data_IF_514378034569
#
_entry.id   IF_514378034569
#
_cell.length_a   1.000
_cell.length_b   1.000
_cell.length_c   1.000
_cell.angle_alpha   90.00
_cell.angle_beta   90.00
_cell.angle_gamma   90.00
#
_symmetry.space_group_name_H-M   'P 1'
#
loop_
_entity.id
_entity.type
_entity.pdbx_description
1 polymer ?
#
# COMPACT_ATOMS: atom_id res chain seq x y z
N UNK A 1 -22.62 5.33 -12.84
CA UNK A 1 -22.55 3.43 -12.79
C UNK A 1 -21.98 2.85 -11.63
N UNK A 2 -23.36 2.03 -10.44
CA UNK A 2 -22.31 1.86 -9.33
C UNK A 2 -21.68 0.45 -9.52
N UNK A 3 -20.38 0.28 -8.89
CA UNK A 3 -19.75 -0.95 -9.31
C UNK A 3 -20.39 -1.82 -7.35
N UNK A 4 -20.24 -2.89 -7.78
CA UNK A 4 -20.96 -3.81 -7.04
C UNK A 4 -19.26 -4.58 -6.11
N UNK A 5 -18.22 -4.49 -6.46
CA UNK A 5 -17.23 -5.83 -6.48
C UNK A 5 -16.00 -4.51 -6.56
N UNK A 6 -14.77 -5.00 -5.47
CA UNK A 6 -13.27 -4.01 -5.63
C UNK A 6 -12.94 -4.03 -6.84
N UNK A 7 -12.32 -3.17 -7.15
CA UNK A 7 -12.21 -1.72 -6.10
C UNK A 7 -13.50 -1.17 -6.47
N UNK A 8 -14.42 -0.34 -5.51
CA UNK A 8 -15.45 0.54 -5.18
C UNK A 8 -14.98 2.04 -5.89
N UNK A 9 -16.37 2.15 -6.48
CA UNK A 9 -16.01 4.18 -7.05
C UNK A 9 -15.40 4.78 -5.57
N UNK A 10 -15.71 4.56 -4.63
CA UNK A 10 -15.28 5.41 -3.57
C UNK A 10 -14.23 3.99 -2.76
N UNK A 11 -13.02 4.10 -2.50
CA UNK A 11 -11.93 3.33 -2.15
C UNK A 11 -11.05 4.21 -0.79
N UNK A 12 -10.41 3.05 -0.27
CA UNK A 12 -9.10 3.91 0.76
C UNK A 12 -8.22 3.23 0.36
N UNK A 13 -7.11 3.60 0.51
CA UNK A 13 -5.56 2.61 0.53
C UNK A 13 -5.29 1.93 2.12
N UNK A 14 -5.80 2.31 3.09
CA UNK A 14 -5.89 1.30 4.29
C UNK A 14 -5.64 1.76 5.55
N UNK A 15 -4.55 2.57 5.66
CA UNK A 15 -4.51 3.22 7.03
C UNK A 15 -4.75 4.33 7.68
N UNK A 16 -5.08 3.95 8.82
CA UNK A 16 -6.21 5.36 9.46
C UNK A 16 -5.56 6.05 10.57
N UNK A 17 -5.69 6.84 11.28
CA UNK A 17 -4.66 7.36 12.33
C UNK A 17 -5.22 6.56 13.47
N UNK A 18 -4.17 6.22 14.45
CA UNK A 18 -4.57 5.38 15.08
C UNK A 18 -4.80 6.13 16.78
N UNK A 19 -6.10 5.50 17.00
CA UNK A 19 -6.02 6.06 18.54
C UNK A 19 -5.78 6.71 19.31
N UNK A 20 -5.48 6.90 20.67
CA UNK A 20 -4.47 7.23 21.61
C UNK A 20 -4.68 6.37 22.54
N UNK A 21 -5.68 5.07 22.54
CA UNK A 21 -5.74 4.07 23.25
C UNK A 21 -5.30 3.19 23.14
N UNK A 22 -4.43 3.01 21.48
CA UNK A 22 -3.29 2.21 21.32
C UNK A 22 -2.02 2.53 21.86
N UNK A 23 -2.07 3.93 21.59
CA UNK A 23 -0.78 4.20 21.70
C UNK A 23 -0.20 4.21 23.07
N UNK A 24 -0.73 4.65 23.92
CA UNK A 24 -0.95 4.20 25.93
C UNK A 24 -0.76 2.59 26.26
N UNK A 25 -1.77 1.83 25.17
CA UNK A 25 -1.53 0.43 25.36
C UNK A 25 -0.06 -0.12 25.18
N UNK A 26 0.32 0.83 23.86
CA UNK A 26 1.88 -0.33 23.32
C UNK A 26 3.03 0.27 24.36
N UNK A 27 2.56 1.38 25.19
CA UNK A 27 3.91 2.00 26.02
C UNK A 27 3.83 0.69 27.37
N UNK A 28 2.13 0.72 27.86
CA UNK A 28 1.89 -0.20 28.80
C UNK A 28 2.67 -1.48 28.32
N UNK A 29 2.61 -2.39 27.10
CA UNK A 29 2.78 -3.32 26.65
C UNK A 29 4.53 -3.43 26.74
N UNK A 30 5.19 -2.16 26.27
CA UNK A 30 6.73 -1.96 26.15
C UNK A 30 6.81 -1.91 27.51
N UNK A 31 6.69 -1.45 28.62
CA UNK A 31 6.79 -1.86 29.95
C UNK A 31 6.95 -3.01 30.69
N UNK A 32 5.47 -3.58 30.09
CA UNK A 32 5.83 -4.66 30.79
C UNK A 32 4.20 -5.05 31.74
N UNK A 33 3.32 -3.78 31.53
CA UNK A 33 2.32 -3.42 32.60
C UNK A 33 1.15 -4.05 32.09
N UNK A 34 0.78 -4.76 30.91
CA UNK A 34 0.51 -5.41 30.42
C UNK A 34 0.44 -6.65 29.77
N UNK A 35 -0.41 -7.41 29.31
CA UNK A 35 0.22 -8.84 28.45
C UNK A 35 0.03 -8.36 27.07
N UNK A 36 0.27 -9.39 26.15
CA UNK A 36 -0.07 -9.27 24.52
C UNK A 36 -1.53 -9.55 24.15
N UNK A 37 -2.15 -10.58 25.21
CA UNK A 37 -3.41 -10.54 25.19
C UNK A 37 -4.66 -9.38 25.76
N UNK A 38 -3.77 -8.17 26.62
CA UNK A 38 -4.45 -7.29 26.31
C UNK A 38 -4.61 -5.63 25.67
N UNK A 39 -3.05 -6.09 25.04
CA UNK A 39 -2.35 -4.87 24.32
C UNK A 39 -3.46 -5.45 22.99
N UNK A 40 -3.88 -6.74 22.60
CA UNK A 40 -4.92 -7.19 21.78
C UNK A 40 -6.17 -6.95 21.78
N UNK A 41 -7.04 -7.00 23.16
CA UNK A 41 -8.15 -6.43 22.95
C UNK A 41 -8.49 -4.73 22.92
N UNK A 42 -7.42 -4.58 23.42
CA UNK A 42 -7.32 -2.74 23.26
C UNK A 42 -7.72 -2.39 21.69
N UNK A 43 -6.67 -3.47 20.90
CA UNK A 43 -6.50 -3.09 18.83
C UNK A 43 -7.57 -3.62 18.66
N UNK A 44 -8.35 -4.65 19.34
CA UNK A 44 -9.23 -5.19 18.81
C UNK A 44 -10.83 -4.32 18.85
N UNK A 45 -10.78 -3.66 19.71
CA UNK A 45 -11.75 -3.21 20.30
C UNK A 45 -12.03 -1.28 19.29
N UNK A 46 -10.61 -1.30 18.75
CA UNK A 46 -10.21 0.23 18.41
C UNK A 46 -10.52 -0.07 16.50
N UNK A 47 -10.12 -1.41 16.41
CA UNK A 47 -10.06 -1.65 14.71
C UNK A 47 -12.05 -2.39 14.46
N UNK A 48 -12.80 -2.69 15.60
CA UNK A 48 -14.18 -2.35 15.62
C UNK A 48 -14.79 -1.07 15.24
N UNK A 49 -14.34 -0.27 16.02
CA UNK A 49 -14.42 1.06 16.20
C UNK A 49 -14.39 1.71 14.70
N UNK A 50 -13.19 1.54 14.18
CA UNK A 50 -12.68 1.89 12.58
C UNK A 50 -13.39 1.24 11.48
N UNK A 51 -13.79 0.31 11.52
CA UNK A 51 -14.32 -0.33 10.64
C UNK A 51 -15.88 0.03 10.78
N UNK A 52 -16.58 0.33 12.08
CA UNK A 52 -17.77 1.08 12.29
C UNK A 52 -17.80 2.53 11.42
N UNK A 53 -16.70 3.41 11.90
CA UNK A 53 -16.18 4.39 11.20
C UNK A 53 -16.20 4.60 9.86
N UNK A 54 -15.69 3.55 8.80
CA UNK A 54 -15.96 3.19 8.03
C UNK A 54 -17.09 3.09 6.53
N UNK A 55 -18.05 2.11 7.29
CA UNK A 55 -19.02 2.03 7.18
C UNK A 55 -20.10 3.11 7.51
N UNK A 56 -20.03 4.11 8.10
CA UNK A 56 -21.11 5.81 8.67
C UNK A 56 -20.48 6.35 7.60
N UNK A 57 -19.07 6.35 7.05
CA UNK A 57 -18.95 7.25 6.04
C UNK A 57 -19.55 6.54 4.58
N UNK A 58 -20.05 5.59 4.32
CA UNK A 58 -20.70 4.87 2.98
C UNK A 58 -19.57 4.21 2.18
N UNK A 59 -18.73 3.67 3.05
CA UNK A 59 -17.91 2.85 2.37
C UNK A 59 -18.51 1.37 2.08
N UNK A 60 -17.57 0.99 1.24
CA UNK A 60 -18.14 -0.87 1.01
C UNK A 60 -16.90 -1.53 1.17
N UNK A 61 -15.77 -1.09 1.71
CA UNK A 61 -14.55 -1.82 1.66
C UNK A 61 -14.57 -1.04 3.13
N UNK A 62 -13.68 -2.12 3.97
CA UNK A 62 -13.33 -2.12 5.05
C UNK A 62 -12.09 -2.18 5.49
N UNK A 63 -11.01 -1.90 5.86
CA UNK A 63 -9.46 -2.29 6.73
C UNK A 63 -9.52 -2.10 7.95
N UNK A 64 -8.52 -3.02 8.94
CA UNK A 64 -8.31 -2.66 9.78
C UNK A 64 -7.22 -1.60 10.43
N UNK A 65 -7.36 -0.60 9.56
CA UNK A 65 -6.75 0.59 9.81
C UNK A 65 -4.90 0.78 10.23
N UNK A 66 -4.71 -0.91 10.06
CA UNK A 66 -3.29 -1.24 10.08
C UNK A 66 -2.94 -0.88 11.59
N UNK A 67 -3.87 -0.46 12.55
CA UNK A 67 -3.80 -0.75 14.17
C UNK A 67 -3.13 -1.36 14.78
N UNK A 68 -2.96 -2.86 14.34
CA UNK A 68 -2.00 -3.67 14.65
C UNK A 68 -0.25 -3.60 14.82
N UNK A 69 0.26 -2.30 13.67
CA UNK A 69 1.19 -2.67 12.82
C UNK A 69 2.16 -1.13 13.53
N UNK A 70 3.50 -1.52 13.60
CA UNK A 70 4.31 -0.28 13.84
C UNK A 70 4.11 0.55 12.48
N UNK A 71 4.85 -0.43 12.08
CA UNK A 71 5.35 -0.06 10.26
C UNK A 71 4.41 -0.51 9.20
N UNK A 72 3.98 -0.20 7.90
CA UNK A 72 3.43 -0.99 7.04
C UNK A 72 3.98 -1.84 6.32
N UNK A 73 5.11 -2.03 6.71
CA UNK A 73 6.02 -3.13 5.69
C UNK A 73 6.65 -3.77 6.22
N UNK A 74 7.63 -3.16 7.22
CA UNK A 74 8.64 -4.14 8.62
C UNK A 74 8.28 -5.90 9.21
N UNK A 75 6.84 -5.53 9.84
CA UNK A 75 5.52 -5.45 10.40
C UNK A 75 5.53 -7.08 9.28
N UNK A 76 4.84 -6.71 8.08
CA UNK A 76 4.98 -7.86 6.97
C UNK A 76 6.19 -8.72 7.30
N UNK A 77 7.32 -8.13 7.02
CA UNK A 77 8.81 -8.72 6.32
C UNK A 77 9.06 -9.54 8.19
N UNK A 78 9.14 -9.17 8.60
CA UNK A 78 9.30 -9.78 10.00
C UNK A 78 8.56 -11.35 10.48
N UNK A 79 7.51 -11.43 9.31
CA UNK A 79 6.70 -13.22 9.81
C UNK A 79 7.25 -13.51 8.56
N UNK A 80 8.31 -12.97 7.43
CA UNK A 80 8.51 -13.94 6.02
C UNK A 80 10.08 -15.03 7.26
N UNK A 81 10.29 -15.69 6.16
CA UNK A 81 11.20 -17.01 6.76
C UNK A 81 12.50 -16.41 5.93
N UNK A 82 13.72 -16.19 6.27
CA UNK A 82 14.86 -15.96 5.71
C UNK A 82 15.11 -14.41 5.83
N UNK A 83 14.21 -13.62 6.52
CA UNK A 83 14.66 -12.09 6.17
C UNK A 83 14.73 -11.99 8.07
N UNK A 84 15.66 -10.82 8.22
CA UNK A 84 16.08 -10.08 9.05
C UNK A 84 15.93 -8.45 9.19
N UNK A 85 15.26 -8.47 10.20
CA UNK A 85 15.23 -6.82 10.82
C UNK A 85 16.70 -6.25 11.16
N UNK A 86 17.07 -5.54 11.31
CA UNK A 86 18.63 -4.78 11.62
C UNK A 86 17.98 -3.29 11.92
N UNK A 87 19.55 -2.76 12.52
CA UNK A 87 19.43 -1.38 13.26
C UNK A 87 20.57 -0.94 11.97
N UNK A 88 19.94 -0.24 11.18
CA UNK A 88 20.53 0.71 10.39
C UNK A 88 20.92 2.18 11.19
N UNK A 89 22.59 2.73 10.58
CA UNK A 89 23.17 3.48 11.01
C UNK A 89 22.58 4.90 10.75
N UNK A 90 21.27 4.79 9.62
CA UNK A 90 20.65 5.69 8.84
C UNK A 90 19.36 5.43 8.67
N UNK A 91 18.39 6.45 9.38
CA UNK A 91 16.72 6.24 8.90
C UNK A 91 17.21 6.18 7.48
N UNK A 92 15.49 6.20 7.31
CA UNK A 92 14.86 6.60 5.72
C UNK A 92 14.43 8.07 5.70
N UNK A 93 15.13 8.69 5.00
CA UNK A 93 15.56 10.04 4.58
C UNK A 93 13.76 10.67 3.71
N UNK A 94 12.93 11.71 4.22
CA UNK A 94 11.86 12.11 4.11
C UNK A 94 12.11 13.40 4.00
N UNK A 95 11.23 14.35 2.76
CA UNK A 95 11.71 15.60 2.94
C UNK A 95 11.47 16.25 4.39
N UNK A 96 12.30 16.56 4.66
CA UNK A 96 12.45 17.78 5.82
C UNK A 96 12.50 16.94 6.97
N UNK A 97 12.76 15.15 7.33
CA UNK A 97 12.24 14.35 8.48
C UNK A 97 13.29 13.30 8.01
N UNK A 98 14.21 12.66 9.17
CA UNK A 98 13.93 11.12 9.24
C UNK A 98 13.89 10.02 10.12
N UNK A 99 13.34 8.80 9.60
CA UNK A 99 12.81 8.04 10.25
C UNK A 99 13.73 7.45 11.25
N UNK A 100 13.26 6.32 12.12
CA UNK A 100 14.19 5.40 12.83
C UNK A 100 15.03 4.81 12.05
N UNK A 101 16.43 4.19 12.47
CA UNK A 101 17.24 3.62 11.31
C UNK A 101 16.85 2.04 11.78
N UNK A 102 16.15 1.63 11.05
CA UNK A 102 16.15 0.07 10.52
C UNK A 102 16.11 -0.56 9.49
N UNK A 103 16.18 -1.52 9.05
CA UNK A 103 16.41 -1.82 8.24
C UNK A 103 16.27 -3.13 7.86
N UNK A 104 16.24 -4.25 6.62
CA UNK A 104 15.81 -5.93 6.74
C UNK A 104 16.72 -6.42 5.39
N UNK A 105 17.01 -7.54 5.86
CA UNK A 105 18.19 -8.34 4.99
C UNK A 105 17.66 -9.31 4.69
N UNK A 106 18.36 -10.40 3.67
CA UNK A 106 18.04 -11.83 3.66
C UNK A 106 19.30 -12.48 4.01
N UNK A 107 19.18 -13.14 4.65
CA UNK A 107 20.04 -14.31 5.32
C UNK A 107 19.95 -15.53 5.53
N UNK A 108 18.44 -15.97 4.19
CA UNK A 108 18.18 -17.28 4.81
C UNK A 108 17.50 -17.29 3.09
N UNK A 109 17.16 -18.77 2.97
CA UNK A 109 15.54 -18.97 2.03
C UNK A 109 14.31 -18.68 2.08
N UNK A 110 14.00 -17.56 1.18
CA UNK A 110 13.00 -17.11 1.25
C UNK A 110 11.66 -17.92 1.42
N UNK A 111 10.91 -17.64 2.39
CA UNK A 111 8.87 -18.36 2.37
C UNK A 111 8.75 -17.80 3.22
N UNK A 112 6.98 -17.89 2.81
CA UNK A 112 5.95 -17.39 3.66
C UNK A 112 5.31 -18.90 4.30
N UNK A 113 5.18 -18.40 5.74
CA UNK A 113 4.53 -19.56 6.90
C UNK A 113 3.33 -19.01 7.64
N UNK A 114 3.28 -19.59 8.77
CA UNK A 114 2.32 -18.76 9.71
C UNK A 114 2.80 -17.54 9.98
N UNK A 115 1.86 -16.99 9.27
CA UNK A 115 2.04 -15.41 9.56
C UNK A 115 1.07 -14.60 10.23
N UNK A 116 1.17 -13.60 11.29
CA UNK A 116 0.21 -13.26 12.44
C UNK A 116 -0.91 -12.38 11.70
N UNK A 117 -0.46 -12.04 10.05
CA UNK A 117 -1.78 -10.63 9.75
C UNK A 117 -2.51 -11.90 9.25
N UNK A 118 -2.25 -13.15 8.67
CA UNK A 118 -3.60 -14.22 8.83
C UNK A 118 -4.71 -14.23 9.87
N UNK A 119 -3.87 -14.16 11.07
CA UNK A 119 -5.40 -14.17 12.30
C UNK A 119 -5.85 -12.62 12.27
N UNK A 120 -4.83 -11.99 11.72
CA UNK A 120 -5.54 -9.98 12.20
C UNK A 120 -6.51 -10.45 10.87
N UNK A 121 -6.45 -10.45 9.51
CA UNK A 121 -7.44 -10.52 8.75
C UNK A 121 -8.96 -11.09 8.89
N UNK A 122 -8.54 -12.70 9.65
CA UNK A 122 -9.77 -13.06 9.93
C UNK A 122 -10.46 -12.35 11.15
N UNK A 123 -10.48 -11.98 12.14
CA UNK A 123 -10.94 -10.72 12.51
C UNK A 123 -11.25 -9.85 12.44
N UNK A 124 -10.87 -9.13 11.27
CA UNK A 124 -11.21 -8.12 10.49
C UNK A 124 -12.56 -8.70 9.85
N UNK A 125 -12.53 -9.66 9.33
CA UNK A 125 -13.15 -10.38 8.25
C UNK A 125 -14.30 -10.87 9.15
N UNK A 126 -14.14 -11.02 10.66
CA UNK A 126 -15.64 -12.01 11.23
C UNK A 126 -16.55 -10.50 11.95
N UNK A 127 -15.86 -9.12 11.98
CA UNK A 127 -16.61 -8.04 12.40
C UNK A 127 -16.98 -6.75 11.01
N UNK A 128 -16.28 -7.44 9.81
CA UNK A 128 -16.88 -6.03 8.10
C UNK A 128 -18.37 -6.39 8.06
N UNK A 129 -19.29 -7.24 8.66
CA UNK A 129 -20.60 -7.06 8.12
C UNK A 129 -20.82 -7.49 7.00
N UNK A 130 -21.69 -6.21 6.14
CA UNK A 130 -21.46 -6.60 4.73
C UNK A 130 -20.57 -5.75 3.81
N UNK A 131 -19.63 -5.28 4.31
CA UNK A 131 -18.95 -4.56 3.72
C UNK A 131 -17.69 -5.58 3.34
N UNK A 132 -17.11 -5.35 2.33
CA UNK A 132 -15.75 -6.21 1.81
C UNK A 132 -14.51 -6.04 2.70
N UNK A 133 -14.09 -6.80 3.43
CA UNK A 133 -12.90 -6.71 4.68
C UNK A 133 -11.58 -6.72 2.97
N UNK A 134 -10.54 -5.57 3.46
CA UNK A 134 -9.49 -5.48 2.52
C UNK A 134 -8.31 -5.55 3.28
N UNK A 135 -7.33 -6.49 2.69
CA UNK A 135 -6.02 -6.89 3.30
C UNK A 135 -5.01 -5.60 2.58
N UNK A 136 -4.01 -5.24 2.91
CA UNK A 136 -2.53 -4.59 2.60
C UNK A 136 -1.33 -5.42 2.94
N UNK A 137 -1.02 -5.69 2.42
CA UNK A 137 0.42 -6.16 2.56
C UNK A 137 1.79 -5.48 1.49
N UNK A 138 2.88 -5.43 1.69
CA UNK A 138 4.03 -4.51 1.25
C UNK A 138 4.21 -5.27 -0.41
N UNK A 139 4.68 -4.86 -1.26
CA UNK A 139 4.96 -5.66 -2.83
C UNK A 139 6.07 -6.33 -2.64
N UNK A 140 6.50 -7.28 -3.85
CA UNK A 140 7.64 -7.70 -3.21
C UNK A 140 9.03 -7.51 -3.87
N UNK A 141 9.06 -6.24 -4.80
CA UNK A 141 9.94 -4.70 -4.76
C UNK A 141 10.34 -4.34 -3.54
N UNK A 142 9.73 -3.68 -2.57
CA UNK A 142 10.11 -3.21 -1.36
C UNK A 142 11.06 -4.01 -0.49
N UNK A 143 11.16 -5.54 -0.81
CA UNK A 143 12.35 -6.10 0.01
C UNK A 143 13.19 -6.11 -0.77
N UNK A 144 13.51 -5.67 -1.76
CA UNK A 144 14.93 -6.15 -2.68
C UNK A 144 15.54 -4.38 -2.62
N UNK A 145 14.26 -3.66 -2.95
CA UNK A 145 14.69 -2.19 -3.80
C UNK A 145 16.22 -1.65 -2.65
N UNK A 146 15.36 -1.46 -1.06
CA UNK A 146 16.24 -0.61 -0.33
C UNK A 146 17.92 -1.00 0.01
N UNK A 147 17.79 -1.98 0.04
CA UNK A 147 19.05 -2.59 0.39
C UNK A 147 20.26 -3.44 -0.87
N UNK A 148 19.76 -3.65 -1.97
CA UNK A 148 19.49 -4.25 -3.50
C UNK A 148 21.06 -5.50 -3.18
N UNK A 149 21.64 -5.28 -3.47
CA UNK A 149 22.31 -6.88 -3.47
C UNK A 149 22.94 -6.86 -2.42
N UNK A 150 23.27 -5.89 -1.92
CA UNK A 150 24.13 -5.91 -0.35
C UNK A 150 23.91 -6.74 0.88
N UNK A 151 21.80 -6.46 0.45
CA UNK A 151 21.25 -6.81 1.99
C UNK A 151 20.84 -8.37 1.71
N UNK A 152 21.27 -8.91 0.66
CA UNK A 152 21.05 -10.14 0.24
C UNK A 152 21.89 -11.14 0.65
N UNK A 153 22.02 -11.92 1.24
CA UNK A 153 23.19 -13.31 1.73
C UNK A 153 23.89 -13.87 0.26
N UNK A 154 25.06 -13.23 -0.08
CA UNK A 154 25.59 -14.13 -1.00
C UNK A 154 26.16 -15.77 -0.71
N UNK A 155 25.64 -16.15 0.27
CA UNK A 155 25.88 -17.58 0.20
C UNK A 155 24.52 -18.12 0.24
N UNK A 156 23.45 -17.72 0.61
CA UNK A 156 22.17 -18.19 0.15
C UNK A 156 21.88 -18.31 -1.51
N UNK A 157 21.94 -16.58 -1.58
CA UNK A 157 21.85 -16.35 -3.11
C UNK A 157 22.94 -15.80 -4.00
N UNK A 158 23.95 -16.71 -4.53
CA UNK A 158 24.63 -16.69 -5.34
C UNK A 158 24.25 -15.82 -6.37
N UNK A 159 22.80 -16.38 -7.34
CA UNK A 159 22.61 -15.97 -8.30
C UNK A 159 20.88 -15.08 -8.29
N UNK A 160 21.42 -13.57 -8.06
CA UNK A 160 19.73 -13.26 -8.15
C UNK A 160 18.68 -13.40 -8.51
N UNK A 161 18.68 -14.18 -10.03
CA UNK A 161 17.60 -14.39 -10.96
C UNK A 161 16.66 -15.53 -9.53
N UNK A 162 17.72 -16.78 -8.77
CA UNK A 162 17.40 -17.48 -8.39
C UNK A 162 16.62 -16.78 -7.24
N UNK A 163 16.99 -15.56 -6.33
CA UNK A 163 16.69 -14.91 -5.42
C UNK A 163 15.15 -14.14 -6.12
N UNK A 164 15.05 -13.77 -6.98
CA UNK A 164 13.57 -12.92 -7.73
C UNK A 164 12.59 -14.13 -7.69
N UNK A 165 13.03 -15.43 -8.18
CA UNK A 165 12.23 -16.46 -8.31
C UNK A 165 11.45 -16.96 -6.92
N UNK A 166 12.52 -16.94 -6.02
CA UNK A 166 11.82 -17.21 -4.56
C UNK A 166 11.03 -16.08 -4.12
N UNK A 167 11.41 -14.84 -4.41
CA UNK A 167 10.95 -13.81 -4.04
C UNK A 167 9.30 -14.15 -4.55
N UNK A 168 9.18 -14.63 -5.66
CA UNK A 168 7.91 -14.32 -6.51
C UNK A 168 7.21 -15.72 -5.75
N UNK A 169 7.83 -16.69 -5.44
CA UNK A 169 7.79 -17.65 -4.81
C UNK A 169 6.51 -17.50 -3.44
N UNK A 170 7.29 -17.08 -2.83
CA UNK A 170 7.26 -16.26 -1.35
C UNK A 170 5.69 -15.39 -1.55
N UNK A 171 5.61 -14.51 -2.65
CA UNK A 171 4.23 -13.62 -2.83
C UNK A 171 3.04 -14.32 -3.29
N UNK A 172 3.50 -15.24 -3.76
CA UNK A 172 2.35 -15.91 -4.48
C UNK A 172 1.66 -17.16 -2.97
N UNK A 173 2.64 -17.84 -2.24
CA UNK A 173 2.32 -17.90 -1.08
C UNK A 173 1.38 -17.59 -0.13
N UNK A 174 1.77 -16.29 0.03
CA UNK A 174 1.63 -15.46 0.81
C UNK A 174 0.10 -15.20 0.60
N UNK A 175 -0.27 -14.43 -1.01
CA UNK A 175 -1.45 -14.35 -1.72
C UNK A 175 -2.56 -15.45 -1.29
N UNK A 176 -2.22 -16.90 -1.39
CA UNK A 176 -2.43 -17.87 -1.59
C UNK A 176 -3.22 -18.18 0.30
N UNK A 177 -2.41 -17.82 0.87
CA UNK A 177 -2.58 -18.06 2.45
C UNK A 177 -3.83 -16.57 2.70
N UNK A 178 -3.88 -15.55 2.64
CA UNK A 178 -4.67 -14.58 2.61
C UNK A 178 -6.03 -15.33 1.70
N UNK A 179 -6.09 -15.58 0.38
CA UNK A 179 -7.47 -16.60 0.04
C UNK A 179 -7.44 -17.70 1.09
N UNK A 180 -7.13 -18.20 1.11
CA UNK A 180 -7.50 -19.36 1.71
C UNK A 180 -7.99 -18.79 3.28
N UNK A 181 -7.85 -17.41 3.89
CA UNK A 181 -8.16 -17.14 4.85
C UNK A 181 -9.63 -16.57 4.66
N UNK A 182 -10.02 -16.52 3.12
CA UNK A 182 -11.08 -15.91 3.42
C UNK A 182 -10.69 -14.38 2.56
N UNK A 183 -9.66 -13.96 2.17
CA UNK A 183 -9.57 -12.64 1.64
C UNK A 183 -9.90 -13.15 0.08
N UNK A 184 -10.79 -11.63 -0.32
CA UNK A 184 -11.02 -11.49 -1.95
C UNK A 184 -10.76 -10.21 -2.01
N UNK A 185 -10.20 -9.72 -1.45
CA UNK A 185 -9.61 -8.07 -1.49
C UNK A 185 -8.04 -7.92 -1.22
N UNK A 186 -7.66 -7.59 -1.77
CA UNK A 186 -6.27 -8.02 -1.20
C UNK A 186 -4.96 -6.45 -2.05
N UNK A 187 -4.44 -6.11 -1.77
CA UNK A 187 -3.45 -4.89 -2.15
C UNK A 187 -2.40 -4.91 -1.36
N UNK A 188 -0.98 -4.49 -2.36
CA UNK A 188 0.19 -4.85 -2.69
C UNK A 188 0.50 -3.44 -2.82
N UNK A 189 1.28 -2.92 -1.41
CA UNK A 189 1.69 -1.28 -1.18
C UNK A 189 3.06 -1.38 -1.78
N UNK A 190 3.60 -0.13 -2.60
CA UNK A 190 4.48 -0.19 -3.26
C UNK A 190 5.09 1.28 -3.22
N UNK A 191 6.63 1.41 -3.01
CA UNK A 191 6.89 2.77 -2.84
C UNK A 191 8.24 2.91 -4.33
N UNK A 192 8.79 1.30 -5.04
CA UNK A 192 9.51 1.37 -5.72
C UNK A 192 9.03 2.12 -7.07
N UNK A 193 7.62 2.20 -7.70
CA UNK A 193 7.50 2.56 -9.07
C UNK A 193 7.76 3.80 -8.77
N UNK A 194 7.23 4.69 -8.06
CA UNK A 194 7.85 5.91 -7.66
C UNK A 194 8.96 6.46 -7.67
N UNK A 195 9.90 5.56 -7.03
CA UNK A 195 11.15 6.10 -7.05
C UNK A 195 11.75 6.00 -8.28
N UNK A 196 11.39 5.06 -8.95
CA UNK A 196 11.62 4.41 -10.51
C UNK A 196 11.00 6.04 -11.22
N UNK A 197 10.21 6.87 -11.45
CA UNK A 197 9.78 8.04 -11.74
C UNK A 197 10.97 9.06 -11.28
N UNK A 198 11.44 9.20 -10.34
CA UNK A 198 12.05 10.52 -9.53
C UNK A 198 13.65 10.37 -10.38
N UNK A 199 13.49 11.48 -10.97
CA UNK A 199 15.36 11.84 -11.00
C UNK A 199 16.32 11.47 -10.26
N UNK A 200 16.13 11.82 -9.54
CA UNK A 200 17.31 11.66 -7.75
C UNK A 200 17.26 10.40 -7.71
N UNK A 201 16.22 9.82 -7.24
CA UNK A 201 16.40 8.12 -7.54
C UNK A 201 16.68 7.83 -8.20
N UNK A 202 16.72 7.78 -9.54
CA UNK A 202 17.07 6.94 -10.44
C UNK A 202 18.76 7.22 -10.65
N UNK A 203 18.80 8.73 -10.45
CA UNK A 203 20.45 9.14 -9.91
C UNK A 203 20.94 7.86 -9.07
N UNK A 204 20.24 7.87 -7.83
CA UNK A 204 21.26 6.89 -6.56
C UNK A 204 21.16 5.70 -7.42
N UNK A 205 20.17 5.08 -7.87
CA UNK A 205 20.18 3.53 -8.32
C UNK A 205 21.49 3.10 -9.15
N UNK A 206 22.19 4.27 -10.17
CA UNK A 206 23.00 4.69 -11.00
C UNK A 206 24.17 4.32 -10.05
N UNK A 207 24.27 5.09 -8.91
CA UNK A 207 25.59 5.50 -8.43
C UNK A 207 25.48 4.25 -8.00
N UNK A 208 24.86 3.15 -7.03
CA UNK A 208 24.97 1.58 -7.24
C UNK A 208 25.01 0.74 -7.43
N UNK A 209 25.10 1.37 -9.10
CA UNK A 209 25.71 0.22 -10.33
C UNK A 209 24.05 -0.69 -10.68
N UNK A 210 23.13 -0.09 -10.02
CA UNK A 210 21.84 -0.58 -10.97
C UNK A 210 21.36 0.16 -12.00
N UNK A 211 20.69 -0.31 -12.75
CA UNK A 211 19.67 0.73 -14.10
C UNK A 211 18.40 0.33 -13.56
N UNK A 212 17.65 1.56 -13.51
CA UNK A 212 16.10 1.90 -13.40
C UNK A 212 15.05 1.22 -14.17
N UNK A 213 15.59 1.56 -15.29
CA UNK A 213 14.78 0.19 -16.53
C UNK A 213 14.70 -0.89 -16.43
N UNK A 214 15.87 -1.79 -15.95
CA UNK A 214 15.98 -3.10 -15.78
C UNK A 214 15.24 -3.50 -14.78
N UNK A 215 15.65 -2.71 -13.40
CA UNK A 215 14.80 -3.04 -12.27
C UNK A 215 13.27 -3.00 -12.33
N UNK A 216 12.46 -2.22 -13.43
CA UNK A 216 11.63 -1.69 -13.93
C UNK A 216 11.00 -3.23 -13.78
N UNK A 217 11.43 -3.82 -15.12
CA UNK A 217 11.31 -5.07 -15.93
C UNK A 217 11.41 -6.04 -14.52
N UNK A 218 12.14 -6.53 -14.02
CA UNK A 218 12.84 -7.14 -13.55
C UNK A 218 10.91 -7.68 -11.95
N UNK A 219 10.69 -5.95 -11.43
CA UNK A 219 9.81 -6.14 -10.40
C UNK A 219 8.39 -6.38 -11.10
N UNK A 220 8.15 -5.86 -12.63
CA UNK A 220 7.28 -6.35 -13.34
C UNK A 220 7.02 -8.11 -13.51
N UNK A 221 8.09 -8.54 -13.74
CA UNK A 221 8.74 -10.14 -13.58
C UNK A 221 7.67 -10.39 -12.65
N UNK A 222 8.26 -10.36 -11.35
CA UNK A 222 8.52 -11.18 -9.94
C UNK A 222 6.73 -10.60 -10.09
N UNK A 223 6.24 -9.43 -9.54
CA UNK A 223 4.65 -9.35 -9.69
C UNK A 223 3.71 -9.86 -9.91
N UNK A 224 3.92 -10.31 -11.66
CA UNK A 224 3.25 -11.20 -12.41
C UNK A 224 3.31 -12.51 -11.89
N UNK A 225 4.86 -13.28 -11.78
CA UNK A 225 4.83 -14.64 -11.04
C UNK A 225 4.26 -14.97 -10.24
N UNK A 226 4.61 -14.18 -8.51
CA UNK A 226 3.62 -13.70 -7.98
C UNK A 226 1.89 -14.32 -8.06
N UNK A 227 1.77 -13.35 -8.87
CA UNK A 227 0.10 -13.55 -9.44
C UNK A 227 -0.57 -14.97 -10.24
N UNK A 228 0.80 -15.55 -10.89
CA UNK A 228 0.46 -16.73 -11.27
C UNK A 228 -0.47 -17.88 -10.64
N UNK A 229 -1.58 -18.30 -11.15
CA UNK A 229 -2.52 -19.07 -10.91
C UNK A 229 -3.65 -18.38 -9.27
N UNK A 230 -3.37 -16.95 -9.50
CA UNK A 230 -4.63 -16.13 -8.65
C UNK A 230 -5.78 -16.88 -9.17
N UNK A 231 -6.78 -17.10 -7.96
CA UNK A 231 -8.29 -17.33 -8.26
C UNK A 231 -8.71 -16.04 -8.57
N UNK A 232 -9.76 -16.43 -9.73
CA UNK A 232 -10.55 -15.83 -10.37
C UNK A 232 -11.54 -14.21 -9.45
N UNK A 233 -12.01 -14.78 -8.50
CA UNK A 233 -12.79 -14.05 -7.39
C UNK A 233 -11.56 -13.39 -6.38
N UNK A 234 -10.86 -13.23 -6.58
CA UNK A 234 -9.51 -12.16 -5.72
C UNK A 234 -8.93 -11.19 -6.73
N UNK A 235 -9.63 -10.25 -5.58
CA UNK A 235 -9.21 -8.88 -6.90
C UNK A 235 -7.73 -8.10 -5.70
N UNK A 236 -6.77 -8.09 -6.86
CA UNK A 236 -5.42 -7.51 -6.31
C UNK A 236 -5.19 -5.93 -6.77
N UNK A 237 -5.35 -5.28 -5.61
CA UNK A 237 -5.21 -3.89 -6.12
C UNK A 237 -3.22 -4.06 -5.61
N UNK A 238 -2.71 -3.06 -6.89
CA UNK A 238 -1.59 -1.91 -6.32
C UNK A 238 -1.34 -0.78 -6.13
N UNK A 239 -0.62 -0.05 -5.06
CA UNK A 239 -0.59 0.72 -4.60
C UNK A 239 0.74 1.61 -4.56
N UNK A 240 0.63 2.38 -5.52
CA UNK A 240 1.84 3.38 -6.13
C UNK A 240 2.58 4.26 -4.90
N UNK A 241 2.62 4.39 -3.66
CA UNK A 241 3.15 5.30 -2.75
C UNK A 241 4.25 6.04 -3.40
N UNK A 242 4.26 7.46 -3.04
CA UNK A 242 5.23 8.32 -2.95
C UNK A 242 6.43 8.64 -1.51
N UNK A 243 5.77 7.72 -0.91
CA UNK A 243 6.47 8.19 0.76
C UNK A 243 5.23 8.70 1.34
N UNK A 244 4.94 8.42 2.63
CA UNK A 244 3.65 9.13 3.32
C UNK A 244 4.55 8.72 5.25
N UNK A 245 4.94 10.24 5.17
CA UNK A 245 5.71 10.19 6.96
C UNK A 245 5.27 11.11 7.56
N UNK A 246 4.13 11.56 8.15
CA UNK A 246 4.39 12.93 8.94
C UNK A 246 3.96 14.14 8.08
N UNK A 247 2.92 13.71 7.02
CA UNK A 247 2.57 14.69 5.83
C UNK A 247 3.63 15.22 4.81
N UNK A 248 5.30 14.07 5.01
CA UNK A 248 5.71 14.04 4.07
C UNK A 248 5.80 13.12 2.98
N UNK A 249 7.01 14.06 1.86
CA UNK A 249 7.10 12.52 0.84
C UNK A 249 8.44 12.22 1.01
N UNK A 250 8.53 11.18 -0.35
CA UNK A 250 10.39 11.21 -0.48
C UNK A 250 10.48 11.19 -2.30
N UNK A 251 9.45 10.95 -3.24
CA UNK A 251 9.70 11.13 -4.54
C UNK A 251 8.87 12.24 -5.04
N UNK A 252 9.58 12.55 -6.20
CA UNK A 252 8.29 13.74 -7.08
C UNK A 252 8.63 12.86 -8.64
N UNK A 253 7.64 13.42 -9.44
CA UNK A 253 7.87 13.04 -11.02
C UNK A 253 6.55 11.97 -11.47
N UNK A 254 6.43 12.08 -12.71
CA UNK A 254 4.98 11.85 -13.26
C UNK A 254 5.33 10.81 -13.60
N UNK A 255 3.95 9.46 -14.02
CA UNK A 255 4.59 8.07 -14.03
C UNK A 255 5.40 7.72 -15.32
N UNK A 256 5.24 8.77 -16.38
CA UNK A 256 5.70 8.12 -17.93
C UNK A 256 6.97 7.19 -17.78
N UNK A 257 8.35 7.84 -16.75
CA UNK A 257 8.84 6.32 -17.11
C UNK A 257 9.12 5.28 -16.42
N UNK A 258 7.73 4.55 -16.18
CA UNK A 258 7.43 3.31 -16.05
C UNK A 258 6.45 3.25 -16.58
N UNK A 259 5.67 3.67 -17.19
CA UNK A 259 3.88 3.60 -17.62
C UNK A 259 3.86 2.53 -18.55
N UNK A 260 4.54 2.23 -19.18
CA UNK A 260 4.43 1.22 -19.97
C UNK A 260 5.29 -0.31 -19.47
N UNK A 261 6.01 -0.20 -19.14
CA UNK A 261 5.63 -1.69 -18.00
C UNK A 261 5.03 -1.69 -17.26
N UNK A 262 4.71 -0.57 -16.22
CA UNK A 262 3.79 -0.35 -14.92
C UNK A 262 2.14 -0.73 -14.99
N UNK A 263 1.69 0.18 -16.40
CA UNK A 263 0.71 -0.40 -16.70
C UNK A 263 0.39 -1.11 -17.75
N UNK A 264 1.16 -1.13 -18.81
CA UNK A 264 1.07 -2.41 -19.62
C UNK A 264 1.18 -3.79 -19.50
N UNK A 265 2.10 -4.11 -18.76
CA UNK A 265 3.08 -5.18 -18.50
C UNK A 265 2.22 -5.94 -16.81
N UNK A 266 2.11 -5.01 -16.24
CA UNK A 266 1.71 -5.68 -14.56
C UNK A 266 0.39 -6.00 -14.84
N UNK A 267 -0.01 -7.86 -14.18
CA UNK A 267 -1.41 -8.49 -14.31
C UNK A 267 -1.95 -8.03 -13.07
N UNK A 268 -2.05 -6.91 -12.04
CA UNK A 268 -3.18 -6.64 -11.31
C UNK A 268 -4.13 -6.44 -11.57
N UNK A 269 -5.21 -6.07 -10.70
CA UNK A 269 -7.03 -5.69 -11.15
C UNK A 269 -6.89 -4.29 -10.75
N UNK A 270 -6.87 -3.35 -10.14
CA UNK A 270 -6.22 -2.31 -10.27
C UNK A 270 -4.95 -1.55 -9.88
N UNK A 271 -4.93 -0.38 -9.92
CA UNK A 271 -3.66 0.76 -9.65
C UNK A 271 -4.52 1.56 -8.50
N UNK A 272 -3.86 1.93 -7.72
CA UNK A 272 -3.91 2.91 -6.46
C UNK A 272 -2.66 4.12 -6.76
N UNK A 273 -3.26 5.53 -7.30
CA UNK A 273 -2.37 6.15 -7.76
C UNK A 273 -2.43 7.34 -7.00
N UNK A 274 -1.46 8.07 -6.73
CA UNK A 274 -1.15 9.07 -5.49
C UNK A 274 -1.30 10.21 -7.24
N UNK A 275 -2.45 11.28 -7.17
CA UNK A 275 -2.68 12.16 -7.49
C UNK A 275 -3.07 13.53 -7.54
N UNK A 276 -3.11 13.85 -5.76
CA UNK A 276 -3.46 14.44 -4.86
C UNK A 276 -3.09 16.27 -5.56
N UNK A 277 -1.75 16.28 -6.36
CA UNK A 277 -0.84 17.78 -6.83
C UNK A 277 0.01 17.60 -7.54
N UNK A 278 0.39 18.19 -8.02
CA UNK A 278 1.33 18.65 -9.28
C UNK A 278 2.67 17.58 -9.42
N UNK A 279 3.16 17.07 -8.16
CA UNK A 279 4.14 16.20 -7.75
C UNK A 279 4.17 15.11 -8.75
N UNK A 280 2.85 14.67 -8.64
CA UNK A 280 2.93 13.65 -9.85
C UNK A 280 2.81 13.40 -11.21
N UNK A 281 2.64 14.44 -11.82
CA UNK A 281 2.74 14.84 -13.65
C UNK A 281 0.90 15.13 -13.67
N UNK A 282 0.90 14.69 -14.94
CA UNK A 282 -0.30 14.45 -15.55
C UNK A 282 -0.46 13.04 -15.83
N UNK A 283 -2.10 13.20 -15.93
CA UNK A 283 -2.83 11.91 -16.61
C UNK A 283 -2.07 10.94 -18.16
N UNK A 284 -1.49 11.42 -18.98
CA UNK A 284 -0.89 10.86 -20.50
C UNK A 284 -0.88 9.38 -19.57
N UNK A 285 0.03 9.26 -18.70
CA UNK A 285 0.79 7.18 -18.82
C UNK A 285 -0.67 6.86 -18.66
N UNK A 286 -1.42 7.21 -18.22
CA UNK A 286 -3.14 6.24 -17.81
C UNK A 286 -3.07 5.53 -19.27
N UNK A 287 -2.64 6.28 -20.50
CA UNK A 287 -3.20 5.61 -22.08
C UNK A 287 -2.25 4.47 -22.05
N UNK A 288 -1.88 3.60 -21.03
CA UNK A 288 -1.05 2.34 -20.98
C UNK A 288 -1.85 1.67 -20.39
N UNK A 289 -2.45 1.98 -19.30
CA UNK A 289 -3.60 1.06 -18.76
C UNK A 289 -4.50 0.32 -19.84
N UNK A 290 -4.63 -1.08 -19.44
CA UNK A 290 -5.50 -1.76 -20.71
C UNK A 290 -6.89 -1.61 -20.40
N UNK A 291 -7.45 -1.57 -21.07
CA UNK A 291 -9.01 -1.49 -21.86
C UNK A 291 -9.56 -2.39 -21.09
N UNK A 292 -10.57 -1.96 -20.16
CA UNK A 292 -11.76 -2.84 -19.69
C UNK A 292 -11.42 -4.14 -19.00
N UNK A 293 -10.40 -3.94 -18.32
CA UNK A 293 -9.41 -5.40 -17.66
C UNK A 293 -8.70 -4.60 -16.34
N UNK A 294 -8.20 -3.46 -16.30
CA UNK A 294 -7.70 -2.77 -15.46
C UNK A 294 -8.48 -1.42 -14.30
N UNK A 295 -8.77 -1.56 -13.21
CA UNK A 295 -9.45 -0.42 -12.66
C UNK A 295 -8.52 0.40 -12.10
N UNK A 296 -8.13 1.93 -12.35
CA UNK A 296 -7.18 2.75 -11.36
C UNK A 296 -8.21 3.78 -10.89
N UNK A 297 -7.99 3.41 -9.55
CA UNK A 297 -8.09 4.04 -8.43
C UNK A 297 -7.39 5.54 -8.09
N UNK A 298 -7.81 6.31 -8.39
CA UNK A 298 -6.93 7.85 -8.19
C UNK A 298 -7.31 8.51 -7.16
N UNK A 299 -6.32 8.58 -6.41
CA UNK A 299 -6.04 8.98 -5.05
C UNK A 299 -5.92 10.75 -5.56
N UNK A 300 -6.96 11.40 -5.24
CA UNK A 300 -7.07 12.64 -5.21
C UNK A 300 -7.46 13.58 -4.29
N UNK A 301 -7.72 13.06 -3.36
CA UNK A 301 -7.60 13.21 -2.16
C UNK A 301 -6.87 13.63 -1.23
N UNK A 302 -5.71 14.44 -0.52
CA UNK A 302 -4.83 14.57 -0.27
C UNK A 302 -4.87 14.37 1.72
N UNK A 303 -4.13 13.50 2.01
CA UNK A 303 -3.62 13.10 3.46
C UNK A 303 -3.17 13.50 3.70
N UNK A 304 -2.06 14.73 3.26
CA UNK A 304 -1.14 15.63 4.35
C UNK A 304 -1.42 16.50 4.68
N UNK A 305 -2.89 16.89 4.77
CA UNK A 305 -3.22 18.37 5.54
C UNK A 305 -4.76 18.00 5.81
N UNK A 306 -5.83 18.72 6.52
CA UNK A 306 -6.71 18.61 7.19
C UNK A 306 -7.95 19.64 6.23
N UNK A 307 -7.37 20.34 5.25
CA UNK A 307 -8.41 21.05 4.44
C UNK A 307 -9.16 20.13 3.36
N UNK A 308 -10.34 20.53 3.44
CA UNK A 308 -11.13 19.45 2.08
C UNK A 308 -10.82 20.32 0.79
N UNK A 309 -10.99 19.45 -0.34
CA UNK A 309 -10.21 19.63 -1.71
C UNK A 309 -11.77 19.86 -1.90
N UNK A 310 -12.14 20.84 -3.27
CA UNK A 310 -13.11 21.21 -4.00
C UNK A 310 -13.74 20.19 -4.43
N UNK A 311 -14.97 19.95 -4.46
CA UNK A 311 -15.65 18.86 -5.00
C UNK A 311 -15.05 19.15 -6.56
N UNK A 312 -16.06 20.16 -7.19
CA UNK A 312 -16.19 20.27 -8.69
C UNK A 312 -14.85 20.41 -9.17
N UNK A 313 -13.79 21.05 -8.36
CA UNK A 313 -12.30 20.72 -8.84
C UNK A 313 -11.85 19.18 -9.14
N UNK A 314 -12.22 18.11 -8.09
CA UNK A 314 -11.85 17.05 -7.97
C UNK A 314 -12.64 16.10 -9.42
N UNK A 315 -14.26 16.48 -9.39
CA UNK A 315 -14.71 16.25 -10.68
C UNK A 315 -14.38 16.44 -12.24
N UNK A 316 -13.76 17.59 -12.03
CA UNK A 316 -13.10 18.07 -13.19
C UNK A 316 -12.06 17.58 -13.46
N UNK A 317 -10.87 16.61 -12.33
CA UNK A 317 -9.57 15.85 -12.84
C UNK A 317 -10.23 14.78 -12.94
N UNK A 318 -11.56 14.01 -12.58
CA UNK A 318 -11.86 12.56 -13.20
C UNK A 318 -12.05 12.75 -14.33
N UNK A 319 -13.01 13.88 -14.87
CA UNK A 319 -12.93 14.00 -16.06
C UNK A 319 -12.14 13.91 -17.11
N UNK A 320 -10.81 15.06 -16.41
CA UNK A 320 -9.50 15.11 -17.44
C UNK A 320 -8.76 13.55 -17.22
N UNK A 321 -8.96 12.73 -16.25
CA UNK A 321 -8.02 11.38 -16.71
C UNK A 321 -9.34 10.62 -17.48
N UNK A 322 -10.18 10.99 -17.49
CA UNK A 322 -11.43 9.87 -18.58
C UNK A 322 -11.10 10.57 -20.16
N UNK A 323 -9.86 11.28 -20.42
CA UNK A 323 -9.53 11.99 -21.86
C UNK A 323 -8.71 9.98 -22.07
N UNK A 324 -7.96 9.29 -21.03
CA UNK A 324 -6.80 8.99 -21.29
C UNK A 324 -7.30 7.18 -20.94
N UNK A 325 -8.40 6.90 -20.09
CA UNK A 325 -8.61 5.51 -19.50
C UNK A 325 -10.23 6.16 -19.42
N UNK A 326 -10.97 4.63 -20.22
CA UNK A 326 -12.52 5.02 -20.15
C UNK A 326 -13.41 5.05 -18.00
N UNK A 327 -14.11 5.79 -18.34
CA UNK A 327 -14.94 6.23 -16.99
C UNK A 327 -15.32 5.43 -16.15
N UNK A 328 -15.80 4.04 -17.33
CA UNK A 328 -15.82 2.72 -16.23
C UNK A 328 -14.69 2.34 -15.36
N UNK A 329 -13.36 2.30 -16.03
CA UNK A 329 -12.33 2.00 -15.38
C UNK A 329 -12.13 3.01 -13.84
N UNK A 330 -12.12 4.28 -14.25
CA UNK A 330 -12.08 4.83 -12.94
C UNK A 330 -12.74 4.68 -11.19
N UNK A 331 -11.84 4.78 -10.06
CA UNK A 331 -12.19 4.87 -9.06
C UNK A 331 -11.93 6.01 -8.52
N UNK A 332 -12.27 6.62 -6.61
CA UNK A 332 -11.84 7.50 -6.40
C UNK A 332 -11.77 6.77 -4.63
N UNK A 333 -9.93 7.45 -4.57
CA UNK A 333 -10.27 7.54 -3.33
C UNK A 333 -8.96 8.54 -2.38
N UNK A 334 -8.75 8.66 -1.40
CA UNK A 334 -7.43 9.39 -0.66
C UNK A 334 -6.15 8.95 -1.51
N UNK A 335 -5.40 10.13 -1.50
CA UNK A 335 -4.18 9.88 -2.35
C UNK A 335 -2.75 8.58 -1.54
N UNK A 336 -3.05 8.59 -0.73
CA UNK A 336 -2.20 7.17 0.71
C UNK A 336 -3.43 6.99 1.67
N UNK A 337 -2.98 6.44 2.86
CA UNK A 337 -3.27 5.94 4.24
C UNK A 337 -3.06 7.40 5.00
N UNK A 338 -3.84 7.35 5.72
CA UNK A 338 -3.73 8.14 6.67
C UNK A 338 -2.38 8.31 7.67
N UNK A 339 -2.24 7.46 8.20
CA UNK A 339 -0.63 6.88 9.01
C UNK A 339 -0.27 5.71 9.07
N UNK A 340 0.59 5.92 7.14
CA UNK A 340 1.61 4.49 7.39
C UNK A 340 2.12 4.03 8.43
N UNK A 341 2.77 4.60 9.72
CA UNK A 341 3.25 4.25 10.43
C UNK A 341 2.36 4.85 11.50
N UNK A 342 3.13 4.39 13.14
CA UNK A 342 2.70 4.83 14.46
C UNK A 342 3.14 6.32 14.79
N UNK A 343 3.93 6.93 14.55
CA UNK A 343 3.74 8.26 14.24
C UNK A 343 2.99 8.70 13.96
N UNK A 344 1.90 8.46 12.96
CA UNK A 344 0.76 9.23 13.10
C UNK A 344 0.42 10.41 11.53
N UNK A 345 -0.15 11.39 11.92
CA UNK A 345 0.04 12.63 10.80
C UNK A 345 -0.26 13.76 11.44
N UNK A 346 -0.35 14.66 10.28
CA UNK A 346 -0.34 15.99 10.83
C UNK A 346 -1.99 16.53 10.73
N UNK A 347 -2.95 15.74 10.96
CA UNK A 347 -4.29 15.80 10.25
C UNK A 347 -4.90 15.10 11.61
N UNK A 348 -6.34 15.66 12.36
CA UNK A 348 -7.03 15.08 13.36
C UNK A 348 -7.84 14.36 12.34
N UNK A 349 -8.35 13.25 13.67
CA UNK A 349 -9.59 12.46 13.38
C UNK A 349 -10.84 12.70 12.57
N UNK A 350 -11.33 14.02 13.55
CA UNK A 350 -12.53 14.26 12.37
C UNK A 350 -11.81 14.70 11.42
N UNK A 351 -10.92 15.58 11.05
CA UNK A 351 -10.30 15.87 9.50
C UNK A 351 -10.27 14.65 8.82
N UNK A 352 -9.61 13.27 8.50
CA UNK A 352 -9.89 12.61 8.15
C UNK A 352 -10.80 11.78 7.71
N UNK A 353 -12.00 11.51 8.71
CA UNK A 353 -13.61 11.30 8.61
C UNK A 353 -14.23 11.97 7.48
N UNK A 354 -13.38 13.53 7.92
CA UNK A 354 -14.59 14.73 6.53
C UNK A 354 -13.82 14.31 5.03
N UNK A 355 -12.42 13.76 5.05
CA UNK A 355 -12.29 13.26 3.62
C UNK A 355 -12.56 12.24 2.84
N UNK A 356 -12.70 11.60 4.04
CA UNK A 356 -13.62 9.69 3.54
C UNK A 356 -14.73 10.36 3.06
N UNK A 357 -15.18 10.88 3.81
CA UNK A 357 -16.81 11.50 3.44
C UNK A 357 -16.77 12.51 2.19
N UNK A 358 -15.77 13.27 1.77
CA UNK A 358 -15.69 13.74 0.65
C UNK A 358 -15.78 13.15 -0.20
N UNK A 359 -14.61 11.73 -0.08
CA UNK A 359 -14.24 10.68 -1.39
C UNK A 359 -16.23 9.91 -1.58
N UNK A 360 -16.71 9.54 -0.78
CA UNK A 360 -18.26 8.76 -1.02
C UNK A 360 -19.10 9.55 -1.75
N UNK A 361 -19.20 10.67 -1.30
CA UNK A 361 -20.02 11.89 -1.52
C UNK A 361 -19.58 12.30 -3.22
N UNK A 362 -18.55 12.35 -3.42
CA UNK A 362 -18.03 12.78 -5.06
C UNK A 362 -18.38 11.62 -5.64
N UNK A 363 -17.74 10.35 -5.11
CA UNK A 363 -18.09 9.02 -6.00
C UNK A 363 -19.81 9.08 -6.18
N UNK A 364 -20.05 9.15 -4.91
CA UNK A 364 -21.69 9.35 -5.46
C UNK A 364 -22.01 9.85 -6.51
N UNK A 365 -22.26 11.20 -6.53
CA UNK A 365 -22.36 12.01 -7.78
C UNK A 365 -21.98 12.35 -8.85
N UNK A 366 -20.83 11.27 -9.03
CA UNK A 366 -20.11 10.84 -10.50
C UNK A 366 -20.75 9.85 -11.06
N UNK A 367 -20.90 8.91 -10.38
CA UNK A 367 -21.29 7.51 -10.67
C UNK A 367 -22.59 6.83 -10.00
#
# INVERSE_FOLDING_TARGET
>A
MQRHHAPYRADVVGSFLRPDAIKQARLKFASGEIDAGQLRAVEDEAIRHVVEQQCACGLHVVTDGEFRRAWWHFDFFDGLQGVERYDSQQGIQFNGVQTKAHGVRVTGKLGFGKHPMLDDFRYLKSISGNAQPKMTIPSPSVLHFRGGRKDIDATVYPDLNVYFDDLATTWRDAIRAFYDAGCRYLQLDDTVWAYLCSDDQRRQIRERGDDADELARIYARVLNKALEGKPDDLTIGLHVCRGNFRSTWISEGGYEPVADVLFGTVNVDAFFLEYDNDRSGDFAPLRFVRPGKQQVVLGLITTKNGELENPEGIKARLEEAAKYVAKEQICLSPQCGFASTEEGNSLSEAQQWNKVRLVTQIASEVW
#
